data_IF_534925013870
#
_entry.id   IF_534925013870
#
_cell.length_a   1.000
_cell.length_b   1.000
_cell.length_c   1.000
_cell.angle_alpha   90.00
_cell.angle_beta   90.00
_cell.angle_gamma   90.00
#
_symmetry.space_group_name_H-M   'P 1'
#
loop_
_entity.id
_entity.type
_entity.pdbx_description
1 polymer ?
#
# COMPACT_ATOMS: atom_id res chain seq x y z
N UNK A 1 -8.03 10.55 -1.50
CA UNK A 1 -8.01 9.46 -1.20
C UNK A 1 -7.08 8.34 -2.47
N UNK A 2 -7.26 8.65 -3.76
CA UNK A 2 -6.71 8.11 -5.15
C UNK A 2 -5.42 8.01 -5.10
N UNK A 3 -4.51 9.79 -4.55
CA UNK A 3 -3.02 10.04 -4.59
C UNK A 3 -2.72 9.09 -3.74
N UNK A 4 -3.29 8.88 -2.22
CA UNK A 4 -2.98 7.99 -0.94
C UNK A 4 -2.39 6.61 -1.52
N UNK A 5 -3.20 5.89 -2.28
CA UNK A 5 -3.61 4.58 -3.41
C UNK A 5 -2.35 4.53 -3.46
N UNK A 6 -2.36 5.51 -4.42
CA UNK A 6 -0.90 5.47 -5.89
C UNK A 6 -0.13 5.49 -4.82
N UNK A 7 0.24 6.83 -3.74
CA UNK A 7 1.63 7.15 -3.20
C UNK A 7 1.99 5.34 -2.45
N UNK A 8 1.07 4.94 -1.36
CA UNK A 8 1.52 3.74 -0.94
C UNK A 8 1.99 2.53 -1.76
N UNK A 9 0.90 2.39 -2.96
CA UNK A 9 1.47 1.21 -4.01
C UNK A 9 2.99 1.51 -4.49
N UNK A 10 3.13 2.68 -5.05
CA UNK A 10 4.23 3.13 -5.46
C UNK A 10 5.64 3.09 -4.23
N UNK A 11 5.51 3.30 -2.88
CA UNK A 11 6.29 2.94 -1.76
C UNK A 11 6.44 1.23 -1.41
N UNK A 12 5.42 0.72 -1.95
CA UNK A 12 5.09 -0.80 -1.78
C UNK A 12 6.31 -1.39 -2.87
N UNK A 13 5.67 -0.82 -4.08
CA UNK A 13 6.72 -1.33 -5.46
C UNK A 13 8.29 -0.28 -5.13
N UNK A 14 9.05 0.15 -4.36
CA UNK A 14 9.79 0.88 -4.21
C UNK A 14 10.46 1.90 -5.16
N UNK A 15 9.07 2.35 -5.88
CA UNK A 15 8.77 3.57 -6.72
C UNK A 15 8.43 4.35 -6.81
N UNK A 16 8.19 4.86 -5.20
CA UNK A 16 8.02 5.99 -4.98
C UNK A 16 8.91 7.21 -5.44
N UNK A 17 8.80 8.59 -5.61
CA UNK A 17 9.92 9.87 -5.77
C UNK A 17 9.76 10.18 -4.50
N UNK A 18 11.31 10.93 -4.48
CA UNK A 18 11.19 11.63 -3.24
C UNK A 18 10.60 13.04 -2.78
N UNK A 19 10.10 13.86 -4.22
CA UNK A 19 9.43 14.61 -4.02
C UNK A 19 7.78 14.68 -3.57
N UNK A 20 6.98 13.10 -4.07
CA UNK A 20 5.92 12.61 -2.94
C UNK A 20 6.05 12.18 -2.12
N UNK A 21 7.28 11.97 -1.76
CA UNK A 21 7.44 11.22 -0.31
C UNK A 21 6.83 12.50 0.58
N UNK A 22 8.21 13.50 0.17
CA UNK A 22 7.90 14.78 1.01
C UNK A 22 7.12 15.69 1.02
N UNK A 23 6.11 15.48 0.17
CA UNK A 23 4.55 16.47 -0.13
C UNK A 23 3.84 15.24 1.05
N UNK A 24 3.80 13.83 0.76
CA UNK A 24 2.68 13.37 1.49
C UNK A 24 2.95 13.21 3.42
N UNK A 25 4.05 13.18 3.66
CA UNK A 25 4.54 13.21 4.65
C UNK A 25 4.57 14.87 5.56
N UNK A 26 4.71 15.85 4.67
CA UNK A 26 5.24 17.71 5.46
C UNK A 26 3.31 17.85 4.74
N UNK A 27 2.53 17.86 4.32
CA UNK A 27 0.85 18.01 3.67
C UNK A 27 0.20 17.00 3.64
N UNK A 28 0.43 15.88 4.25
CA UNK A 28 -0.63 15.10 4.41
C UNK A 28 -0.42 14.32 6.00
N UNK A 29 -1.46 13.89 6.53
CA UNK A 29 -1.83 12.89 7.33
C UNK A 29 -1.13 11.65 7.34
N UNK A 30 0.11 11.57 7.91
CA UNK A 30 0.54 10.26 7.98
C UNK A 30 -0.15 8.95 8.44
N UNK A 31 -0.71 9.19 9.63
CA UNK A 31 -1.67 7.69 9.85
C UNK A 31 -2.40 7.59 8.90
N UNK A 32 -3.43 8.07 7.67
CA UNK A 32 -3.83 7.41 6.37
C UNK A 32 -3.31 6.77 6.09
N UNK A 33 -1.83 6.86 5.14
CA UNK A 33 -0.84 6.12 4.74
C UNK A 33 -0.57 4.85 5.72
N UNK A 34 -0.41 4.99 6.75
CA UNK A 34 0.15 3.65 7.67
C UNK A 34 -1.43 2.48 6.97
N UNK A 35 -2.58 3.20 7.94
CA UNK A 35 -3.66 2.64 7.52
C UNK A 35 -4.02 1.75 6.06
N UNK A 36 -3.48 2.77 5.15
CA UNK A 36 -4.07 2.53 3.79
C UNK A 36 -2.88 1.12 3.51
N UNK A 37 -1.49 1.01 4.37
CA UNK A 37 -1.10 0.50 3.94
C UNK A 37 -0.97 -0.67 4.74
N UNK A 38 -1.60 -1.06 5.66
CA UNK A 38 -1.89 -2.03 6.48
C UNK A 38 -3.40 -2.92 5.53
N UNK A 39 -4.18 -2.27 5.25
CA UNK A 39 -5.00 -2.45 4.11
C UNK A 39 -4.60 -3.22 3.05
N UNK A 40 -3.68 -2.59 2.20
CA UNK A 40 -3.19 -3.38 1.33
C UNK A 40 -2.30 -4.71 1.81
N UNK A 41 -1.95 -4.73 2.54
CA UNK A 41 -0.87 -5.92 3.28
C UNK A 41 -1.64 -6.95 3.62
N UNK A 42 -2.63 -6.73 3.92
CA UNK A 42 -3.93 -7.90 4.53
C UNK A 42 -4.47 -7.98 3.25
N UNK A 43 -4.92 -7.43 2.46
CA UNK A 43 -5.61 -7.85 1.01
C UNK A 43 -4.62 -8.87 0.10
N UNK A 44 -3.47 -8.50 0.63
CA UNK A 44 -2.27 -9.32 -0.45
C UNK A 44 -1.96 -10.63 0.19
N UNK A 45 -2.13 -10.74 1.77
CA UNK A 45 -2.08 -12.05 2.05
C UNK A 45 -3.05 -12.65 2.12
N UNK A 46 -4.50 -12.19 2.00
CA UNK A 46 -5.52 -12.99 2.04
C UNK A 46 -5.76 -13.17 0.37
N UNK A 47 -5.55 -12.66 -0.56
CA UNK A 47 -5.35 -13.02 -2.53
C UNK A 47 -4.40 -13.90 -1.92
N UNK A 48 -2.85 -14.07 -1.59
CA UNK A 48 -2.23 -15.36 -1.43
C UNK A 48 -2.73 -16.55 -1.28
N UNK A 49 -3.44 -16.40 0.83
CA UNK A 49 -3.74 -17.40 1.02
C UNK A 49 -4.91 -18.34 0.03
N UNK A 50 -5.94 -17.28 -0.48
CA UNK A 50 -6.99 -17.94 -1.59
C UNK A 50 -6.45 -18.70 -2.71
N UNK A 51 -5.02 -18.51 -3.28
CA UNK A 51 -4.71 -18.58 -4.10
C UNK A 51 -3.69 -19.63 -3.93
N UNK A 52 -3.21 -20.11 -2.67
CA UNK A 52 -2.75 -21.15 -2.66
C UNK A 52 -3.86 -22.30 -1.82
N UNK A 53 -4.77 -22.03 -1.39
CA UNK A 53 -5.98 -23.02 -1.04
C UNK A 53 -6.57 -23.37 -2.45
N UNK A 54 -7.03 -22.54 -3.06
CA UNK A 54 -7.15 -23.41 -4.65
C UNK A 54 -6.34 -24.31 -5.36
N UNK A 55 -5.12 -24.02 -5.34
CA UNK A 55 -3.97 -24.42 -5.77
C UNK A 55 -3.40 -25.66 -5.09
N UNK A 56 -4.03 -26.08 -3.55
CA UNK A 56 -3.61 -27.20 -2.83
C UNK A 56 -4.46 -28.19 -2.97
N UNK A 57 -5.92 -27.58 -3.28
CA UNK A 57 -7.21 -28.60 -4.20
C UNK A 57 -6.08 -30.01 -5.54
#
# INVERSE_FOLDING_TARGET
MWSVIKSVLAAFFGVQKEQQRQHDFNQGRPIVFIATGIVLAVVLVVTVLLVASLASR
#
